data_IF_438574799387
#
_entry.id   IF_438574799387
#
_cell.length_a   1.000
_cell.length_b   1.000
_cell.length_c   1.000
_cell.angle_alpha   90.00
_cell.angle_beta   90.00
_cell.angle_gamma   90.00
#
_symmetry.space_group_name_H-M   'P 1'
#
loop_
_entity.id
_entity.type
_entity.pdbx_description
1 polymer ?
#
# COMPACT_ATOMS: atom_id res chain seq x y z
N UNK A 1 -24.23 -19.14 -7.06
CA UNK A 1 -23.89 -17.78 -7.60
C UNK A 1 -22.77 -17.62 -6.65
N UNK A 2 -21.67 -17.36 -6.65
CA UNK A 2 -20.49 -17.13 -6.71
C UNK A 2 -20.59 -16.13 -5.51
N UNK A 3 -20.41 -16.04 -4.04
CA UNK A 3 -20.23 -15.27 -3.00
C UNK A 3 -19.02 -14.72 -3.81
N UNK A 4 -18.87 -13.00 -4.07
CA UNK A 4 -18.26 -12.42 -4.00
C UNK A 4 -17.24 -12.41 -2.72
N UNK A 5 -15.51 -12.38 -2.91
CA UNK A 5 -15.22 -11.50 -1.87
C UNK A 5 -15.51 -10.43 -1.28
N UNK A 6 -15.09 -9.77 -0.16
CA UNK A 6 -15.47 -9.05 0.49
C UNK A 6 -14.38 -7.56 -0.11
N UNK A 7 -15.28 -6.46 -0.85
CA UNK A 7 -14.50 -5.55 -2.13
C UNK A 7 -13.04 -5.10 -1.39
N UNK A 8 -12.92 -4.70 0.22
CA UNK A 8 -12.15 -4.76 0.89
C UNK A 8 -10.71 -5.44 0.89
N UNK A 9 -11.33 -6.97 1.07
CA UNK A 9 -9.91 -7.76 0.91
C UNK A 9 -9.33 -7.57 -0.33
N UNK A 10 -10.18 -7.72 -1.30
CA UNK A 10 -9.25 -7.70 -2.43
C UNK A 10 -8.60 -6.74 -3.01
N UNK A 11 -9.27 -5.09 -2.70
CA UNK A 11 -8.63 -3.87 -2.30
C UNK A 11 -7.08 -4.10 -1.66
N UNK A 12 -7.58 -4.48 -0.66
CA UNK A 12 -6.10 -4.00 0.49
C UNK A 12 -5.26 -5.07 -0.07
N UNK A 13 -5.65 -6.73 -0.70
CA UNK A 13 -4.23 -7.44 -1.22
C UNK A 13 -3.89 -7.05 -2.46
N UNK A 14 -4.50 -6.33 -3.43
CA UNK A 14 -4.37 -5.49 -4.27
C UNK A 14 -3.29 -4.31 -4.07
N UNK A 15 -3.80 -3.59 -3.30
CA UNK A 15 -3.04 -1.95 -3.16
C UNK A 15 -2.15 -2.19 -2.11
N UNK A 16 -1.62 -2.94 -1.26
CA UNK A 16 -0.54 -3.17 -0.54
C UNK A 16 0.88 -3.66 -1.75
N UNK A 17 0.62 -4.26 -2.68
CA UNK A 17 2.03 -4.61 -3.75
C UNK A 17 1.72 -3.13 -4.45
N UNK A 18 0.87 -2.46 -5.01
CA UNK A 18 0.92 -1.72 -5.66
C UNK A 18 1.66 -0.47 -4.73
N UNK A 19 1.04 -0.07 -3.88
CA UNK A 19 1.81 0.97 -3.17
C UNK A 19 3.33 0.47 -2.55
N UNK A 20 3.91 -0.30 -2.71
CA UNK A 20 5.57 -1.01 -2.23
C UNK A 20 5.89 -0.90 -3.94
N UNK A 21 5.34 -0.67 -4.91
CA UNK A 21 5.99 -0.49 -6.57
C UNK A 21 6.10 1.28 -6.68
N UNK A 22 5.60 1.58 -5.87
CA UNK A 22 5.53 2.97 -5.50
C UNK A 22 6.41 3.53 -5.03
N UNK A 23 6.66 3.01 -3.67
CA UNK A 23 7.82 2.69 -2.89
C UNK A 23 9.22 2.96 -3.55
N UNK A 24 9.31 1.44 -4.39
CA UNK A 24 10.72 1.32 -5.15
C UNK A 24 11.00 2.32 -6.21
N UNK A 25 9.98 3.12 -6.92
CA UNK A 25 10.12 3.44 -7.69
C UNK A 25 10.22 5.00 -7.11
N UNK A 26 9.72 5.58 -5.85
CA UNK A 26 10.36 7.10 -4.99
C UNK A 26 11.22 7.14 -4.53
N UNK A 27 12.13 5.47 -4.34
CA UNK A 27 13.21 5.54 -3.84
C UNK A 27 14.27 5.82 -5.03
N UNK A 28 14.44 5.31 -6.09
CA UNK A 28 14.82 5.40 -7.45
C UNK A 28 14.68 7.06 -8.09
N UNK A 29 14.26 7.46 -7.87
CA UNK A 29 13.57 9.01 -7.83
C UNK A 29 14.17 10.08 -7.12
N UNK A 30 14.69 9.52 -5.72
CA UNK A 30 15.25 10.47 -5.31
C UNK A 30 16.63 10.04 -5.11
N UNK A 31 17.31 8.84 -6.02
CA UNK A 31 18.72 8.43 -6.17
C UNK A 31 19.25 9.32 -7.56
N UNK A 32 18.07 8.99 -8.18
CA UNK A 32 18.20 10.08 -9.81
C UNK A 32 18.36 11.09 -10.38
N UNK A 33 17.18 12.11 -9.49
CA UNK A 33 16.49 13.25 -10.08
C UNK A 33 17.70 14.36 -9.64
N UNK A 34 17.57 15.27 -9.99
CA UNK A 34 18.70 16.43 -10.16
C UNK A 34 17.82 17.53 -9.58
N UNK A 35 16.42 17.47 -9.62
CA UNK A 35 15.38 18.79 -9.69
C UNK A 35 15.04 18.42 -8.10
N UNK A 36 14.73 19.65 -7.23
CA UNK A 36 14.34 19.48 -5.99
C UNK A 36 13.62 19.12 -5.62
N UNK A 37 12.36 19.73 -6.45
CA UNK A 37 10.75 19.33 -6.53
C UNK A 37 10.83 18.12 -6.62
N UNK A 38 11.42 17.61 -7.43
CA UNK A 38 11.14 15.61 -8.14
C UNK A 38 11.68 14.77 -6.61
N UNK A 39 12.25 15.47 -5.65
CA UNK A 39 13.28 14.82 -4.50
C UNK A 39 11.57 14.61 -3.43
N UNK A 40 11.63 16.23 -3.09
CA UNK A 40 10.62 16.54 -2.42
C UNK A 40 9.15 15.51 -2.37
N UNK A 41 8.95 15.68 -3.79
CA UNK A 41 7.69 14.71 -4.09
C UNK A 41 7.86 13.13 -3.78
N UNK A 42 8.81 12.82 -4.50
CA UNK A 42 9.15 11.18 -4.03
C UNK A 42 9.29 11.12 -2.52
N UNK A 43 9.95 11.90 -1.62
CA UNK A 43 10.11 11.83 -0.41
C UNK A 43 8.47 11.41 0.79
N UNK A 44 7.67 12.59 -0.24
CA UNK A 44 5.98 12.69 0.05
C UNK A 44 5.55 11.06 0.10
N UNK A 45 5.67 10.92 -1.49
CA UNK A 45 5.07 9.34 -2.31
C UNK A 45 5.93 8.11 -1.33
N UNK A 46 6.99 8.36 -0.65
CA UNK A 46 7.68 7.47 0.37
C UNK A 46 7.13 7.25 1.22
N UNK A 47 7.16 8.14 2.10
CA UNK A 47 6.33 8.36 3.31
C UNK A 47 5.22 7.74 3.74
N UNK A 48 4.28 8.38 2.70
CA UNK A 48 2.24 8.80 2.92
C UNK A 48 2.22 6.82 2.29
N UNK A 49 2.46 6.49 1.37
CA UNK A 49 2.64 5.08 0.57
C UNK A 49 3.03 4.00 1.51
N UNK A 50 4.32 4.35 2.63
CA UNK A 50 4.50 3.05 3.60
C UNK A 50 3.60 3.14 4.87
N UNK A 51 3.22 4.87 5.22
CA UNK A 51 2.02 4.31 5.88
C UNK A 51 0.48 3.57 6.20
N UNK A 52 0.17 3.58 4.40
CA UNK A 52 -0.42 3.37 3.73
C UNK A 52 -0.79 1.83 3.77
N UNK A 53 0.54 1.16 3.35
CA UNK A 53 0.98 -0.03 3.80
C UNK A 53 0.89 -0.38 5.16
N UNK A 54 1.41 -0.03 6.01
CA UNK A 54 1.48 -0.56 7.06
C UNK A 54 -0.15 -0.33 8.45
N UNK A 55 -1.12 0.87 7.64
CA UNK A 55 -2.04 1.09 7.70
C UNK A 55 -2.98 -0.49 6.92
N UNK A 56 -3.00 -0.52 6.15
CA UNK A 56 -3.63 -1.63 5.21
C UNK A 56 -3.38 -2.96 5.96
N UNK A 57 -2.20 -3.31 6.31
CA UNK A 57 -2.14 -4.60 6.92
C UNK A 57 -2.36 -5.05 8.03
N UNK A 58 -2.58 -3.86 8.89
CA UNK A 58 -3.42 -3.46 10.36
C UNK A 58 -4.84 -4.27 9.72
N UNK A 59 -5.60 -3.30 9.20
CA UNK A 59 -6.69 -4.15 8.05
C UNK A 59 -6.84 -5.18 8.21
N UNK A 60 -5.81 -5.76 6.97
CA UNK A 60 -5.83 -7.29 6.57
C UNK A 60 -6.11 -8.43 7.91
N UNK A 61 -5.38 -7.72 8.89
CA UNK A 61 -5.27 -8.56 9.83
C UNK A 61 -6.56 -8.99 11.02
N UNK A 62 -6.73 -7.46 11.57
CA UNK A 62 -7.92 -7.23 12.53
C UNK A 62 -9.10 -7.38 11.81
N UNK A 63 -9.47 -7.56 9.84
CA UNK A 63 -10.57 -7.84 9.30
C UNK A 63 -10.71 -9.74 9.03
N UNK A 64 -9.23 -9.84 8.49
CA UNK A 64 -9.67 -10.98 8.22
C UNK A 64 -8.04 -12.35 8.55
N UNK A 65 -7.19 -11.59 9.45
CA UNK A 65 -6.31 -12.45 10.30
C UNK A 65 -6.95 -13.94 11.45
N UNK A 66 -7.97 -13.89 11.85
CA UNK A 66 -8.66 -14.61 12.61
C UNK A 66 -9.54 -15.71 12.10
N UNK A 67 -9.64 -17.05 12.11
CA UNK A 67 -10.68 -17.93 11.89
C UNK A 67 -12.03 -17.95 12.45
N UNK A 68 -13.12 -16.95 12.11
CA UNK A 68 -14.03 -16.23 12.79
C UNK A 68 -14.10 -14.85 12.01
N UNK A 69 -13.52 -14.59 11.42
CA UNK A 69 -13.93 -12.79 11.36
C UNK A 69 -14.69 -12.90 10.09
N UNK A 70 -15.32 -14.04 9.46
CA UNK A 70 -15.96 -13.67 8.31
C UNK A 70 -17.13 -14.28 8.14
N UNK A 71 -18.05 -14.11 9.51
CA UNK A 71 -19.18 -14.91 9.40
C UNK A 71 -20.62 -13.40 9.25
#
# INVERSE_FOLDING_TARGET
MTTAQPFDRVFIDAMIPHHQSAVVAAEQALLKAEHAEIKQLATAIKTDQQREIDQMRQWRQAWYGSPGAGR
#
